data_IF_886093853513
#
_entry.id   IF_886093853513
#
_cell.length_a   1.000
_cell.length_b   1.000
_cell.length_c   1.000
_cell.angle_alpha   90.00
_cell.angle_beta   90.00
_cell.angle_gamma   90.00
#
_symmetry.space_group_name_H-M   'P 1'
#
loop_
_entity.id
_entity.type
_entity.pdbx_description
1 polymer ?
#
# COMPACT_ATOMS: atom_id res chain seq x y z
N UNK A 1 -41.52 42.95 -19.73
CA UNK A 1 -42.27 42.59 -20.61
C UNK A 1 -41.11 41.42 -20.88
N UNK A 2 -40.70 40.57 -20.33
CA UNK A 2 -39.83 39.33 -20.54
C UNK A 2 -39.96 38.48 -21.51
N UNK A 3 -40.03 38.26 -23.18
CA UNK A 3 -40.00 37.56 -24.03
C UNK A 3 -39.27 36.38 -23.62
N UNK A 4 -38.20 35.97 -22.83
CA UNK A 4 -37.41 35.03 -22.74
C UNK A 4 -37.70 33.87 -21.46
N UNK A 5 -38.83 34.22 -20.94
CA UNK A 5 -38.76 33.86 -19.74
C UNK A 5 -39.33 32.03 -19.82
N UNK A 6 -40.28 31.83 -20.67
CA UNK A 6 -40.30 30.96 -21.14
C UNK A 6 -39.38 29.63 -21.51
N UNK A 7 -38.19 29.83 -21.83
CA UNK A 7 -37.23 29.09 -22.68
C UNK A 7 -35.91 29.08 -21.56
N UNK A 8 -36.13 30.20 -20.43
CA UNK A 8 -34.65 29.75 -19.28
C UNK A 8 -35.41 29.06 -18.10
N UNK A 9 -36.97 29.40 -17.90
CA UNK A 9 -37.81 28.28 -17.25
C UNK A 9 -37.52 26.66 -17.52
N UNK A 10 -37.90 26.62 -18.59
CA UNK A 10 -37.90 24.79 -19.04
C UNK A 10 -36.25 24.04 -19.02
N UNK A 11 -34.91 25.33 -18.94
CA UNK A 11 -33.64 25.18 -18.96
C UNK A 11 -33.23 24.84 -17.52
N UNK A 12 -34.44 25.63 -16.47
CA UNK A 12 -33.78 24.99 -14.79
C UNK A 12 -34.53 23.62 -14.97
N UNK A 13 -36.23 23.07 -15.29
CA UNK A 13 -36.49 22.19 -15.25
C UNK A 13 -35.52 21.05 -15.62
N UNK A 14 -35.34 21.01 -16.65
CA UNK A 14 -34.28 20.15 -17.30
C UNK A 14 -33.16 20.03 -16.37
N UNK A 15 -32.54 20.84 -16.07
CA UNK A 15 -31.38 21.04 -14.57
C UNK A 15 -31.94 20.30 -13.92
N UNK A 16 -32.94 20.80 -13.29
CA UNK A 16 -33.27 20.24 -11.73
C UNK A 16 -33.67 18.57 -11.86
N UNK A 17 -34.20 18.34 -13.20
CA UNK A 17 -34.50 17.04 -13.48
C UNK A 17 -33.29 15.71 -13.36
N UNK A 18 -32.10 17.12 -14.12
CA UNK A 18 -30.87 15.90 -14.72
C UNK A 18 -30.18 15.71 -13.19
N UNK A 19 -30.26 16.89 -12.41
CA UNK A 19 -29.81 16.45 -10.68
C UNK A 19 -30.66 15.45 -9.93
N UNK A 20 -31.45 15.66 -9.81
CA UNK A 20 -32.67 14.50 -9.48
C UNK A 20 -32.19 13.10 -9.90
N UNK A 21 -31.93 12.80 -11.00
CA UNK A 21 -31.64 11.71 -11.82
C UNK A 21 -30.28 10.99 -11.38
N UNK A 22 -29.26 11.98 -11.31
CA UNK A 22 -28.19 11.87 -11.00
C UNK A 22 -27.81 11.46 -9.46
N UNK A 23 -28.10 12.40 -8.71
CA UNK A 23 -28.33 12.62 -7.19
C UNK A 23 -29.09 11.21 -6.24
N UNK A 24 -30.32 10.61 -7.39
CA UNK A 24 -31.16 9.53 -7.12
C UNK A 24 -30.31 8.67 -7.48
N UNK A 25 -29.46 8.22 -8.10
CA UNK A 25 -28.60 6.87 -8.51
C UNK A 25 -27.13 6.66 -7.47
N UNK A 26 -26.69 8.37 -7.16
CA UNK A 26 -25.96 8.13 -6.45
C UNK A 26 -26.66 7.81 -4.75
N UNK A 27 -27.55 8.22 -4.20
CA UNK A 27 -28.39 7.66 -3.31
C UNK A 27 -28.64 6.48 -2.91
N UNK A 28 -29.03 5.86 -4.54
CA UNK A 28 -29.43 4.24 -4.27
C UNK A 28 -28.30 3.68 -4.46
N UNK A 29 -27.54 3.85 -5.06
CA UNK A 29 -25.98 3.12 -4.95
C UNK A 29 -25.36 3.49 -3.67
N UNK A 30 -25.68 4.13 -3.21
CA UNK A 30 -24.70 4.58 -1.47
C UNK A 30 -25.66 3.50 -0.69
N UNK A 31 -27.00 3.41 -0.65
CA UNK A 31 -28.01 2.62 0.20
C UNK A 31 -27.33 1.21 0.36
N UNK A 32 -27.81 0.79 -1.31
CA UNK A 32 -27.22 -0.53 -1.67
C UNK A 32 -25.96 -1.16 -1.86
N UNK A 33 -24.93 -0.18 -1.17
CA UNK A 33 -23.10 -0.50 -0.95
C UNK A 33 -22.48 -0.55 -1.77
N UNK A 34 -23.24 -0.27 -3.13
CA UNK A 34 -21.89 -0.25 -4.55
C UNK A 34 -21.31 1.03 -4.91
N UNK A 35 -21.52 1.86 -3.60
CA UNK A 35 -20.15 3.10 -3.56
C UNK A 35 -20.21 2.85 -2.33
N UNK A 36 -19.19 2.62 -1.74
CA UNK A 36 -18.76 2.51 -0.38
C UNK A 36 -17.47 3.77 -0.28
N UNK A 37 -18.17 5.20 0.04
CA UNK A 37 -17.58 6.19 0.44
C UNK A 37 -16.75 5.90 2.01
N UNK A 38 -15.22 5.28 1.24
CA UNK A 38 -14.61 4.57 2.42
C UNK A 38 -14.62 4.94 3.78
N UNK A 39 -15.52 3.92 4.72
CA UNK A 39 -15.02 4.23 5.82
C UNK A 39 -13.36 3.36 5.95
N UNK A 40 -13.03 4.20 6.69
CA UNK A 40 -11.52 3.29 7.46
C UNK A 40 -12.12 2.01 7.83
N UNK A 41 -12.11 1.03 7.13
CA UNK A 41 -12.38 -0.21 7.78
C UNK A 41 -11.10 -0.78 8.28
N UNK A 42 -11.36 -0.48 9.95
CA UNK A 42 -10.16 -0.82 10.95
C UNK A 42 -10.34 -2.15 10.51
N UNK A 43 -9.68 -2.85 9.95
CA UNK A 43 -9.40 -4.68 9.52
C UNK A 43 -9.52 -5.17 10.94
N UNK A 44 -10.08 -5.85 11.44
CA UNK A 44 -9.96 -6.59 12.59
C UNK A 44 -8.59 -7.35 12.91
N UNK A 45 -7.72 -6.22 13.37
CA UNK A 45 -6.52 -7.14 13.93
C UNK A 45 -6.37 -8.14 14.52
N UNK A 46 -6.08 -9.11 14.51
CA UNK A 46 -6.02 -10.70 15.07
C UNK A 46 -6.18 -9.91 17.06
N UNK A 47 -7.38 -10.16 17.53
CA UNK A 47 -7.02 -9.99 18.87
C UNK A 47 -5.75 -10.81 19.68
N UNK A 48 -4.53 -10.28 20.37
CA UNK A 48 -3.19 -10.72 20.51
C UNK A 48 -3.88 -11.75 21.50
N UNK A 49 -3.94 -13.32 21.26
CA UNK A 49 -3.77 -14.06 22.47
C UNK A 49 -3.19 -13.60 23.58
N UNK A 50 -2.80 -13.60 24.95
CA UNK A 50 -2.19 -13.14 25.75
C UNK A 50 -1.10 -14.56 25.74
N UNK A 51 -0.25 -14.31 24.83
CA UNK A 51 1.08 -15.11 24.66
C UNK A 51 1.86 -14.62 25.58
N UNK A 52 2.45 -15.57 26.68
CA UNK A 52 3.41 -14.82 27.93
C UNK A 52 4.08 -13.85 28.19
N UNK A 53 3.87 -12.78 28.45
CA UNK A 53 5.21 -11.53 28.67
C UNK A 53 6.27 -12.49 28.81
N UNK A 54 7.40 -11.84 27.95
CA UNK A 54 8.61 -12.24 28.60
C UNK A 54 9.37 -10.93 29.42
N UNK A 55 9.41 -11.36 30.60
CA UNK A 55 10.00 -10.85 31.07
C UNK A 55 11.54 -10.07 30.87
N UNK A 56 10.93 -8.48 31.24
CA UNK A 56 12.41 -7.44 30.52
C UNK A 56 13.34 -8.07 31.46
N UNK A 57 14.54 -8.52 30.80
CA UNK A 57 16.03 -8.88 31.06
C UNK A 57 16.95 -7.99 30.05
N UNK A 58 17.03 -6.45 29.80
CA UNK A 58 17.73 -5.87 29.38
C UNK A 58 17.78 -5.17 28.74
N UNK A 59 19.01 -3.98 28.81
CA UNK A 59 18.77 -2.35 28.21
C UNK A 59 19.20 -3.18 26.66
N UNK A 60 18.19 -2.60 25.79
CA UNK A 60 18.63 -2.80 24.04
C UNK A 60 20.06 -3.14 23.49
N UNK A 61 20.30 -4.50 23.94
CA UNK A 61 21.09 -5.12 22.94
C UNK A 61 20.90 -4.91 21.80
N UNK A 62 21.51 -3.57 20.68
CA UNK A 62 21.90 -3.42 19.53
C UNK A 62 22.25 -4.70 18.57
N UNK A 63 21.21 -5.45 18.19
CA UNK A 63 22.24 -6.60 17.23
C UNK A 63 22.00 -5.82 16.23
N UNK A 64 23.74 -6.09 15.46
CA UNK A 64 24.05 -5.52 14.50
C UNK A 64 23.62 -6.46 13.60
N UNK A 65 22.52 -6.34 13.22
CA UNK A 65 21.57 -7.67 12.51
C UNK A 65 21.29 -6.84 11.47
N UNK A 66 21.19 -7.76 9.87
CA UNK A 66 19.88 -6.87 9.43
C UNK A 66 19.58 -8.11 9.12
N UNK A 67 18.26 -7.64 8.29
CA UNK A 67 17.56 -8.88 7.48
C UNK A 67 16.99 -7.84 5.81
N UNK A 68 16.78 -8.07 4.45
CA UNK A 68 16.18 -8.04 3.68
C UNK A 68 15.68 -9.05 3.11
N UNK A 69 14.76 -8.68 2.45
CA UNK A 69 13.40 -9.14 1.64
C UNK A 69 14.17 -9.12 -0.12
N UNK A 70 13.92 -10.29 -1.04
CA UNK A 70 14.08 -10.13 -2.44
C UNK A 70 13.61 -11.12 -3.16
N UNK A 71 13.01 -10.02 -4.38
CA UNK A 71 11.98 -10.77 -5.44
C UNK A 71 11.91 -9.94 -6.71
N UNK A 72 11.41 -11.13 -7.59
CA UNK A 72 11.46 -10.21 -8.70
C UNK A 72 10.41 -8.95 -8.66
N UNK A 73 10.34 -8.25 -9.94
CA UNK A 73 9.79 -6.93 -10.03
C UNK A 73 8.51 -7.30 -10.27
N UNK A 74 7.74 -7.78 -10.49
CA UNK A 74 6.72 -8.45 -10.46
C UNK A 74 5.61 -7.99 -9.01
N UNK A 75 6.03 -8.06 -8.06
CA UNK A 75 5.66 -7.46 -6.91
C UNK A 75 6.15 -6.16 -6.13
N UNK A 76 5.62 -5.89 -5.56
CA UNK A 76 5.67 -4.64 -4.58
C UNK A 76 6.00 -5.06 -3.01
N UNK A 77 6.54 -4.31 -2.29
CA UNK A 77 6.34 -5.02 -1.27
C UNK A 77 5.88 -3.55 0.26
N UNK A 78 4.99 -3.66 1.08
CA UNK A 78 4.88 -2.69 2.39
C UNK A 78 5.08 -3.42 3.46
N UNK A 79 6.27 -3.14 4.42
CA UNK A 79 7.14 -3.79 5.03
C UNK A 79 6.43 -3.04 6.57
N UNK A 80 5.87 -3.25 7.64
CA UNK A 80 5.14 -2.67 8.82
C UNK A 80 6.07 -3.06 9.63
N UNK A 81 6.47 -2.40 10.86
CA UNK A 81 7.22 -2.18 11.68
C UNK A 81 6.64 -2.69 12.92
N UNK A 82 6.93 -3.47 14.31
CA UNK A 82 6.61 -3.64 15.13
C UNK A 82 5.77 -2.83 16.21
N UNK A 83 6.33 -1.25 15.70
CA UNK A 83 6.08 0.16 16.09
C UNK A 83 4.70 0.51 15.31
N UNK A 84 4.47 -0.08 14.39
CA UNK A 84 3.53 0.36 12.94
C UNK A 84 4.12 1.03 11.69
N UNK A 85 5.10 1.41 12.02
CA UNK A 85 5.70 2.28 11.25
C UNK A 85 5.94 1.59 9.57
N UNK A 86 5.74 1.80 8.51
CA UNK A 86 6.01 1.50 7.57
C UNK A 86 7.76 1.97 6.11
N UNK A 87 7.52 1.03 5.30
CA UNK A 87 8.22 1.21 4.57
C UNK A 87 8.22 0.68 3.17
N UNK A 88 8.11 1.07 2.27
CA UNK A 88 7.56 0.49 0.86
C UNK A 88 6.47 0.60 -0.33
N UNK A 89 5.98 0.23 -1.04
CA UNK A 89 4.88 0.54 -1.44
C UNK A 89 3.47 0.54 -0.93
N UNK A 90 3.10 1.61 -1.25
CA UNK A 90 1.37 2.09 -0.65
C UNK A 90 1.09 2.23 -1.60
N UNK A 91 0.19 0.71 -2.08
CA UNK A 91 -1.33 0.95 -3.35
C UNK A 91 -2.00 1.70 -3.30
N UNK A 92 -2.87 2.10 -1.61
CA UNK A 92 -3.90 3.12 -1.40
C UNK A 92 -3.43 4.71 -2.17
N UNK A 93 -2.33 5.00 -2.13
CA UNK A 93 -1.52 6.28 -2.39
C UNK A 93 -0.65 6.12 -4.20
N UNK A 94 -1.05 4.91 -4.69
CA UNK A 94 0.21 4.73 -5.55
C UNK A 94 1.89 5.43 -5.39
N UNK A 95 2.42 5.03 -4.05
CA UNK A 95 3.42 6.03 -3.38
C UNK A 95 4.00 5.01 -2.77
N UNK A 96 5.32 5.85 -2.35
CA UNK A 96 6.77 5.29 -1.71
C UNK A 96 6.08 5.70 -0.24
N UNK A 97 6.48 4.92 0.80
CA UNK A 97 6.89 5.10 2.00
C UNK A 97 8.33 4.81 2.37
N UNK A 98 8.88 5.68 3.27
CA UNK A 98 10.59 5.12 4.45
C UNK A 98 10.08 5.48 5.80
N UNK A 99 9.20 4.93 6.36
CA UNK A 99 9.10 5.64 8.16
C UNK A 99 10.13 5.02 9.13
N UNK A 100 9.80 3.30 8.55
CA UNK A 100 11.13 2.83 9.57
C UNK A 100 12.48 3.14 8.97
N UNK A 101 12.58 3.51 10.76
CA UNK A 101 14.44 3.92 10.74
C UNK A 101 15.50 2.66 10.27
N UNK A 102 16.11 3.14 9.78
CA UNK A 102 17.33 2.06 8.79
C UNK A 102 17.02 1.25 8.20
N UNK A 103 16.29 1.54 7.15
CA UNK A 103 14.82 0.93 6.24
C UNK A 103 15.36 1.36 5.38
N UNK A 104 15.58 0.69 3.86
CA UNK A 104 15.98 0.61 2.44
C UNK A 104 14.84 0.22 1.56
N UNK A 105 14.26 0.88 0.73
CA UNK A 105 12.73 0.45 -0.46
C UNK A 105 13.41 0.50 -1.86
N UNK A 106 13.63 -0.23 -2.79
CA UNK A 106 14.01 0.25 -4.06
C UNK A 106 14.25 -1.08 -4.78
N UNK A 107 14.26 -1.03 -6.40
CA UNK A 107 14.97 -1.85 -6.86
C UNK A 107 16.30 -1.48 -7.37
N UNK A 108 17.00 -2.77 -6.80
CA UNK A 108 18.81 -2.93 -7.21
C UNK A 108 18.78 -3.64 -8.44
N UNK A 109 19.48 -2.63 -9.03
CA UNK A 109 19.95 -3.04 -11.26
C UNK A 109 20.53 -4.52 -11.06
N UNK A 110 20.87 -5.21 -11.43
CA UNK A 110 21.27 -6.44 -11.51
C UNK A 110 22.43 -6.18 -12.15
N UNK A 111 23.97 -7.21 -11.77
CA UNK A 111 25.29 -7.08 -12.00
C UNK A 111 25.41 -7.20 -13.28
N UNK A 112 26.31 -6.63 -14.44
CA UNK A 112 26.65 -6.99 -15.56
C UNK A 112 27.92 -7.44 -15.75
N UNK A 113 28.58 -8.20 -16.34
CA UNK A 113 29.84 -8.55 -16.48
C UNK A 113 31.09 -7.66 -17.55
N UNK A 114 31.98 -7.20 -16.60
CA UNK A 114 32.77 -6.18 -17.59
C UNK A 114 32.95 -6.74 -18.74
N UNK A 115 33.13 -7.90 -19.41
CA UNK A 115 33.31 -8.11 -20.80
C UNK A 115 31.92 -8.10 -21.16
N UNK A 116 31.31 -7.74 -21.04
CA UNK A 116 29.91 -7.70 -21.83
C UNK A 116 29.32 -8.80 -22.52
N UNK A 117 29.95 -10.44 -22.48
CA UNK A 117 29.50 -10.88 -23.19
C UNK A 117 28.63 -11.87 -22.38
N UNK A 118 27.88 -11.43 -21.39
CA UNK A 118 26.84 -12.23 -20.71
C UNK A 118 26.02 -11.23 -20.39
N UNK A 119 24.53 -11.41 -20.63
CA UNK A 119 23.79 -10.57 -20.42
C UNK A 119 23.52 -10.06 -18.61
N UNK A 120 23.53 -8.58 -18.04
CA UNK A 120 23.02 -8.57 -17.13
C UNK A 120 22.31 -9.31 -16.02
N UNK A 121 22.73 -9.50 -14.95
CA UNK A 121 21.54 -10.27 -13.79
C UNK A 121 20.23 -9.65 -14.12
N UNK A 122 19.32 -10.33 -13.70
CA UNK A 122 17.89 -9.70 -13.97
C UNK A 122 17.73 -8.80 -11.90
N UNK A 123 17.23 -7.26 -12.50
CA UNK A 123 16.87 -6.76 -11.63
C UNK A 123 15.87 -7.51 -10.60
N UNK A 124 16.03 -6.92 -9.15
CA UNK A 124 14.89 -7.26 -7.97
C UNK A 124 14.39 -6.34 -7.63
N UNK A 125 13.49 -6.08 -6.82
CA UNK A 125 12.87 -5.66 -5.68
C UNK A 125 13.67 -6.28 -4.67
N UNK A 126 14.16 -5.18 -3.72
CA UNK A 126 14.42 -5.07 -2.35
C UNK A 126 13.84 -3.87 -1.38
N UNK A 127 13.85 -5.14 -0.15
CA UNK A 127 13.57 -4.20 1.03
C UNK A 127 14.78 -4.66 2.31
N UNK A 128 15.50 -3.57 2.72
CA UNK A 128 16.56 -4.45 4.01
C UNK A 128 16.31 -3.38 5.28
N UNK A 129 17.03 -4.03 5.90
CA UNK A 129 16.48 -2.79 7.26
C UNK A 129 17.74 -2.98 7.96
N UNK A 130 18.69 -2.18 8.42
CA UNK A 130 19.56 -2.56 9.83
C UNK A 130 18.95 -2.46 11.35
N UNK A 131 19.67 -2.79 12.15
CA UNK A 131 19.14 -3.01 13.87
C UNK A 131 17.47 -2.57 13.44
N UNK A 132 17.35 -3.83 13.29
CA UNK A 132 15.60 -4.02 13.67
C UNK A 132 14.86 -4.18 14.68
N UNK A 133 13.76 -3.20 14.97
CA UNK A 133 12.94 -3.84 16.58
C UNK A 133 12.73 -4.93 16.66
N UNK A 134 13.14 -5.43 18.00
CA UNK A 134 12.37 -6.97 18.49
C UNK A 134 11.02 -7.13 18.39
N UNK A 135 11.00 -7.83 17.35
CA UNK A 135 9.35 -7.92 17.41
C UNK A 135 8.34 -8.58 16.11
N UNK A 136 7.12 -8.63 15.82
CA UNK A 136 6.41 -8.92 14.63
C UNK A 136 6.43 -8.01 13.52
N UNK A 137 6.93 -7.90 12.58
CA UNK A 137 6.85 -7.27 11.15
C UNK A 137 5.81 -7.83 9.98
N UNK A 138 4.77 -6.84 9.66
CA UNK A 138 3.95 -7.44 8.58
C UNK A 138 4.35 -7.15 7.49
N UNK A 139 4.36 -7.93 6.23
CA UNK A 139 4.15 -7.92 4.99
C UNK A 139 3.52 -7.92 4.04
N UNK A 140 3.18 -6.61 3.49
CA UNK A 140 2.13 -7.09 2.50
C UNK A 140 2.87 -7.10 0.92
N UNK A 141 2.56 -7.68 0.02
CA UNK A 141 3.23 -7.89 -0.84
C UNK A 141 2.07 -7.78 -1.77
N UNK A 142 2.49 -7.02 -2.93
CA UNK A 142 1.05 -6.32 -4.19
C UNK A 142 1.75 -6.61 -5.44
N UNK A 143 0.95 -7.19 -6.25
CA UNK A 143 0.90 -7.75 -7.38
C UNK A 143 0.89 -6.76 -8.30
N UNK A 144 2.07 -6.08 -9.12
CA UNK A 144 2.51 -5.27 -10.35
C UNK A 144 1.24 -5.87 -11.27
N UNK A 145 1.57 -7.30 -11.88
CA UNK A 145 1.29 -7.95 -12.49
C UNK A 145 0.91 -9.49 -12.31
N UNK A 146 -0.13 -10.20 -13.40
CA UNK A 146 -0.54 -11.56 -12.84
C UNK A 146 1.06 -11.84 -13.38
N UNK A 147 0.89 -13.18 -12.72
CA UNK A 147 2.56 -14.09 -12.71
C UNK A 147 2.03 -14.83 -11.44
N UNK A 148 3.27 -15.89 -11.73
CA UNK A 148 4.17 -16.62 -10.38
C UNK A 148 5.55 -15.17 -9.51
N UNK A 149 5.93 -14.90 -8.33
CA UNK A 149 6.46 -14.31 -7.78
C UNK A 149 7.16 -15.57 -6.98
N UNK A 150 8.63 -15.00 -6.52
CA UNK A 150 9.58 -15.69 -5.20
C UNK A 150 9.89 -14.21 -4.74
N UNK A 151 9.63 -14.60 -3.18
CA UNK A 151 10.52 -13.87 -2.73
C UNK A 151 11.65 -14.88 -1.78
N UNK A 152 12.64 -14.30 -1.27
CA UNK A 152 14.10 -14.46 -1.14
C UNK A 152 14.13 -13.77 0.60
N UNK A 153 14.48 -14.79 1.35
CA UNK A 153 14.78 -13.81 2.74
C UNK A 153 16.34 -14.02 2.76
N UNK A 154 17.11 -12.83 3.80
CA UNK A 154 18.88 -12.65 3.88
C UNK A 154 18.64 -12.09 4.45
#
# INVERSE_FOLDING_TARGET
MDRNSKGIAHLFVIIILALAVVGGIGYYAYKNGQIRLTPQQAQPFPTPTKTASPTISEPSKFCNCSWAILSTTNVEFLVTSPSGQQTGYLQAGNSYVNNIPDASYGIEGGIADDTGQNPPSPSFNYFGQNNPQNGIYGLQVISKQSGKYHLDET
#
